data_IF_279154413139
#
_entry.id   IF_279154413139
#
_cell.length_a   1.000
_cell.length_b   1.000
_cell.length_c   1.000
_cell.angle_alpha   90.00
_cell.angle_beta   90.00
_cell.angle_gamma   90.00
#
_symmetry.space_group_name_H-M   'P 1'
#
loop_
_entity.id
_entity.type
_entity.pdbx_description
1 polymer ?
#
# COMPACT_ATOMS: atom_id res chain seq x y z
N UNK A 1 -31.55 15.27 -13.35
CA UNK A 1 -31.59 14.30 -15.00
C UNK A 1 -29.84 13.88 -14.67
N UNK A 2 -29.22 12.65 -14.09
CA UNK A 2 -28.38 12.32 -14.74
C UNK A 2 -28.92 11.22 -15.76
N UNK A 3 -28.01 11.12 -16.46
CA UNK A 3 -27.05 9.77 -16.47
C UNK A 3 -25.45 10.15 -16.69
N UNK A 4 -24.52 9.66 -15.47
CA UNK A 4 -23.39 9.74 -15.95
C UNK A 4 -22.59 8.37 -15.78
N UNK A 5 -22.91 7.84 -17.16
CA UNK A 5 -22.08 6.85 -18.00
C UNK A 5 -20.31 6.82 -18.41
N UNK A 6 -19.85 7.30 -17.22
CA UNK A 6 -18.19 6.94 -17.52
C UNK A 6 -17.78 5.74 -17.82
N UNK A 7 -17.98 4.97 -18.91
CA UNK A 7 -17.40 4.10 -20.04
C UNK A 7 -15.85 3.88 -19.28
N UNK A 8 -15.85 2.81 -18.80
CA UNK A 8 -14.44 2.30 -18.73
C UNK A 8 -13.83 2.33 -19.87
N UNK A 9 -13.16 3.08 -20.30
CA UNK A 9 -12.19 2.56 -21.22
C UNK A 9 -11.11 1.68 -21.01
N UNK A 10 -11.28 0.26 -20.32
CA UNK A 10 -9.97 -0.73 -20.47
C UNK A 10 -9.68 -0.87 -21.98
N UNK A 11 -8.86 -0.08 -22.44
CA UNK A 11 -7.58 -0.58 -23.58
C UNK A 11 -6.86 -1.73 -22.87
N UNK A 12 -7.21 -2.88 -22.89
CA UNK A 12 -6.45 -3.86 -23.21
C UNK A 12 -5.47 -3.33 -24.75
N UNK A 13 -4.07 -3.82 -24.27
CA UNK A 13 -3.06 -3.23 -25.47
C UNK A 13 -3.67 -4.84 -26.38
N UNK A 14 -3.63 -4.41 -28.05
CA UNK A 14 -4.04 -5.42 -28.83
C UNK A 14 -2.69 -6.67 -28.12
N UNK A 15 -3.07 -7.75 -28.54
CA UNK A 15 -2.43 -8.85 -28.39
C UNK A 15 -1.68 -9.18 -29.27
N UNK A 16 -0.47 -8.94 -28.85
CA UNK A 16 0.85 -9.11 -29.84
C UNK A 16 2.41 -8.55 -29.46
N UNK A 17 2.25 -7.35 -28.67
CA UNK A 17 3.04 -6.70 -27.88
C UNK A 17 3.56 -6.75 -26.52
N UNK A 18 4.46 -7.62 -26.50
CA UNK A 18 5.59 -8.16 -25.22
C UNK A 18 5.24 -6.35 -24.68
N UNK A 19 4.86 -5.77 -24.20
CA UNK A 19 5.88 -4.47 -23.07
C UNK A 19 6.71 -5.07 -22.55
N UNK A 20 7.75 -4.20 -22.56
CA UNK A 20 9.14 -4.55 -22.00
C UNK A 20 8.61 -4.22 -20.40
N UNK A 21 9.44 -4.47 -19.58
CA UNK A 21 9.33 -4.65 -18.00
C UNK A 21 9.28 -3.15 -17.57
N UNK A 22 9.91 -2.64 -18.80
CA UNK A 22 10.23 -0.91 -18.27
C UNK A 22 9.13 0.06 -18.57
N UNK A 23 8.44 -0.18 -19.81
CA UNK A 23 7.01 0.47 -19.85
C UNK A 23 5.66 0.28 -19.30
N UNK A 24 5.81 -0.86 -18.79
CA UNK A 24 4.97 -1.64 -17.44
C UNK A 24 5.06 -1.11 -16.61
N UNK A 25 6.08 -0.95 -16.00
CA UNK A 25 6.83 -0.01 -14.84
C UNK A 25 5.72 1.22 -15.07
N UNK A 26 6.57 2.13 -16.21
CA UNK A 26 5.96 3.30 -16.52
C UNK A 26 4.45 3.59 -16.35
N UNK A 27 3.71 2.45 -17.11
CA UNK A 27 2.16 2.72 -16.72
C UNK A 27 1.93 2.32 -15.45
N UNK A 28 2.45 1.80 -14.39
CA UNK A 28 1.98 1.19 -13.22
C UNK A 28 2.68 2.61 -12.36
N UNK A 29 3.67 3.49 -12.84
CA UNK A 29 3.85 4.53 -12.07
C UNK A 29 2.81 5.46 -12.67
N UNK A 30 2.17 5.99 -13.86
CA UNK A 30 1.53 6.60 -14.16
C UNK A 30 -0.12 6.52 -13.59
N UNK A 31 -0.67 5.28 -13.18
CA UNK A 31 -1.61 4.85 -12.81
C UNK A 31 -1.59 5.68 -11.54
N UNK A 32 -0.68 5.02 -10.61
CA UNK A 32 0.01 4.90 -9.43
C UNK A 32 -0.36 6.79 -8.87
N UNK A 33 0.37 7.46 -9.53
CA UNK A 33 0.61 9.08 -9.44
C UNK A 33 -1.27 9.37 -9.84
N UNK A 34 -1.50 9.15 -10.52
CA UNK A 34 -3.25 9.19 -10.80
C UNK A 34 -3.71 8.97 -10.01
N UNK A 35 -3.53 7.87 -8.83
CA UNK A 35 -4.03 7.39 -7.82
C UNK A 35 -5.74 7.49 -7.98
N UNK A 36 -6.13 7.28 -8.73
CA UNK A 36 -7.61 6.58 -9.51
C UNK A 36 -8.59 5.74 -8.30
N UNK A 37 -8.24 5.00 -7.44
CA UNK A 37 -8.12 4.04 -6.99
C UNK A 37 -7.50 4.23 -5.56
N UNK A 38 -8.54 4.43 -4.52
CA UNK A 38 -8.01 4.40 -2.90
C UNK A 38 -6.90 3.48 -2.68
N UNK A 39 -6.46 2.02 -2.96
CA UNK A 39 -6.02 1.11 -2.52
C UNK A 39 -4.59 1.56 -3.47
N UNK A 40 -4.30 2.20 -4.02
CA UNK A 40 -2.65 3.10 -4.69
C UNK A 40 -2.81 4.17 -3.87
N UNK A 41 -3.23 4.61 -3.05
CA UNK A 41 -2.61 6.11 -1.73
C UNK A 41 -1.70 5.03 -1.00
N UNK A 42 -2.32 3.55 -0.20
CA UNK A 42 -1.39 3.38 0.51
C UNK A 42 0.06 2.96 -0.09
N UNK A 43 0.63 3.05 -1.24
CA UNK A 43 1.54 2.52 -1.42
C UNK A 43 2.28 3.62 -2.36
N UNK A 44 3.80 3.58 -2.27
CA UNK A 44 4.88 4.65 -3.00
C UNK A 44 4.99 4.11 -3.56
N UNK A 45 5.74 5.13 -4.71
CA UNK A 45 5.87 4.83 -6.19
C UNK A 45 6.30 2.98 -6.13
N UNK A 46 5.78 2.56 -7.74
CA UNK A 46 6.18 1.54 -7.46
C UNK A 46 7.43 1.18 -8.69
N UNK A 47 7.87 0.54 -8.02
CA UNK A 47 9.57 0.07 -8.73
C UNK A 47 10.09 -1.31 -9.33
N UNK A 48 10.91 -1.89 -10.55
CA UNK A 48 10.83 -2.92 -10.94
C UNK A 48 11.77 -3.74 -9.46
N UNK A 49 11.29 -4.81 -9.22
CA UNK A 49 11.68 -6.30 -8.20
C UNK A 49 12.81 -6.82 -9.03
N UNK A 50 13.72 -7.17 -7.83
CA UNK A 50 14.45 -8.38 -8.23
C UNK A 50 14.40 -9.54 -8.48
N UNK A 51 13.19 -9.61 -8.03
CA UNK A 51 12.28 -11.02 -8.58
C UNK A 51 11.57 -11.05 -10.11
N UNK A 52 11.79 -12.17 -10.39
CA UNK A 52 11.62 -12.45 -11.76
C UNK A 52 10.09 -13.36 -11.69
N UNK A 53 9.10 -13.36 -12.63
CA UNK A 53 8.09 -14.50 -12.37
C UNK A 53 8.25 -15.76 -13.50
N UNK A 54 7.48 -16.58 -13.38
CA UNK A 54 7.59 -18.06 -14.15
C UNK A 54 8.52 -17.51 -15.61
N UNK A 55 7.75 -17.11 -16.20
CA UNK A 55 8.26 -16.47 -17.73
C UNK A 55 9.39 -15.85 -17.89
N UNK A 56 10.47 -15.02 -16.98
CA UNK A 56 11.55 -14.67 -16.84
C UNK A 56 11.27 -13.33 -16.85
N UNK A 57 10.33 -12.47 -16.36
CA UNK A 57 9.52 -11.01 -16.58
C UNK A 57 10.00 -10.81 -15.07
N UNK A 58 10.77 -9.48 -15.02
CA UNK A 58 10.93 -8.74 -13.68
C UNK A 58 9.30 -8.40 -13.44
N UNK A 59 9.17 -8.56 -11.63
CA UNK A 59 7.86 -8.30 -11.22
C UNK A 59 7.91 -6.79 -11.07
N UNK A 60 7.12 -6.34 -10.81
CA UNK A 60 6.84 -4.54 -10.31
C UNK A 60 6.36 -4.66 -8.70
N UNK A 61 7.56 -3.94 -8.19
CA UNK A 61 7.20 -4.20 -6.74
C UNK A 61 6.38 -2.80 -6.09
N UNK A 62 5.39 -3.04 -5.52
CA UNK A 62 4.58 -2.07 -4.95
C UNK A 62 4.60 -1.77 -3.30
N UNK A 63 5.52 -0.67 -3.10
CA UNK A 63 6.19 -0.53 -1.43
C UNK A 63 4.79 -0.02 -0.27
N UNK A 64 4.39 -0.83 0.43
CA UNK A 64 3.42 -0.30 1.30
C UNK A 64 3.93 0.65 2.44
N UNK A 65 3.28 1.88 2.33
CA UNK A 65 3.62 2.95 3.12
C UNK A 65 3.39 2.96 4.61
N UNK A 66 2.24 1.97 5.00
CA UNK A 66 2.09 1.61 6.71
C UNK A 66 2.92 0.39 6.85
N UNK A 67 3.20 -0.60 6.42
CA UNK A 67 3.70 -1.86 6.81
C UNK A 67 5.20 -1.54 6.44
N UNK A 68 5.71 -1.33 5.09
CA UNK A 68 6.98 -1.39 4.53
C UNK A 68 7.34 -2.66 3.76
N UNK A 69 6.20 -3.71 3.81
CA UNK A 69 6.50 -4.68 2.94
C UNK A 69 5.69 -3.90 1.29
N UNK A 70 6.96 -5.43 0.43
CA UNK A 70 6.86 -4.94 -0.54
C UNK A 70 5.73 -6.01 -1.20
N UNK A 71 5.14 -5.19 -2.04
CA UNK A 71 3.62 -6.65 -2.77
C UNK A 71 4.65 -6.60 -4.41
N UNK A 72 4.93 -7.58 -4.84
CA UNK A 72 5.31 -8.02 -5.98
C UNK A 72 4.00 -8.28 -6.70
N UNK A 73 3.73 -7.24 -8.14
CA UNK A 73 2.86 -7.83 -8.59
C UNK A 73 3.59 -8.58 -10.09
N UNK A 74 2.76 -9.01 -11.25
CA UNK A 74 3.54 -10.03 -12.07
C UNK A 74 3.05 -9.06 -13.59
N UNK A 75 4.31 -8.08 -14.00
CA UNK A 75 4.21 -7.86 -15.50
C UNK A 75 2.97 -8.47 -16.45
N UNK A 76 2.26 -8.00 -17.02
CA UNK A 76 0.85 -8.46 -17.73
C UNK A 76 -0.39 -8.86 -16.90
N UNK A 77 -0.55 -8.71 -15.34
CA UNK A 77 -1.41 -8.97 -14.78
C UNK A 77 -2.73 -7.67 -14.55
N UNK A 78 -3.71 -7.91 -15.18
CA UNK A 78 -4.60 -6.82 -15.20
C UNK A 78 -4.95 -6.64 -13.78
N UNK A 79 -5.62 -8.11 -13.10
CA UNK A 79 -5.57 -7.83 -11.75
C UNK A 79 -5.04 -7.37 -10.95
N UNK A 80 -5.54 -6.30 -9.82
CA UNK A 80 -4.74 -5.38 -9.16
C UNK A 80 -5.22 -6.18 -7.53
N UNK A 81 -5.70 -7.19 -7.37
CA UNK A 81 -6.14 -7.97 -5.93
C UNK A 81 -5.64 -8.21 -5.33
N UNK A 82 -4.26 -8.68 -5.41
CA UNK A 82 -3.08 -8.63 -3.90
C UNK A 82 -2.93 -7.55 -3.37
N UNK A 83 -2.66 -6.22 -4.40
CA UNK A 83 -2.80 -5.19 -3.62
C UNK A 83 -4.02 -4.40 -2.91
N UNK A 84 -5.05 -4.74 -3.23
CA UNK A 84 -6.46 -4.62 -2.45
C UNK A 84 -6.82 -5.14 -1.55
N UNK A 85 -6.27 -6.63 -1.46
CA UNK A 85 -6.35 -7.43 -0.24
C UNK A 85 -5.19 -6.89 0.87
N UNK A 86 -4.14 -6.96 0.36
CA UNK A 86 -2.69 -6.45 1.38
C UNK A 86 -3.82 -4.93 1.76
N UNK A 87 -3.66 -3.84 1.05
CA UNK A 87 -4.50 -2.44 1.72
C UNK A 87 -5.41 -2.53 2.86
N UNK A 88 -6.52 -3.16 2.48
CA UNK A 88 -7.57 -3.62 3.26
C UNK A 88 -6.79 -4.43 4.91
N UNK A 89 -6.09 -5.25 4.75
CA UNK A 89 -5.68 -5.65 6.22
C UNK A 89 -4.43 -5.29 6.29
N UNK A 90 -3.76 -4.29 5.78
CA UNK A 90 -2.96 -3.74 6.24
C UNK A 90 -3.40 -2.19 7.16
N UNK A 91 -4.41 -1.63 6.57
CA UNK A 91 -5.34 -0.29 7.34
C UNK A 91 -5.99 -1.10 8.52
N UNK A 92 -6.86 -2.06 8.40
CA UNK A 92 -7.08 -2.81 9.49
C UNK A 92 -6.28 -2.91 10.77
N UNK A 93 -4.74 -3.33 9.87
CA UNK A 93 -3.72 -3.85 11.20
C UNK A 93 -3.40 -2.30 12.17
N UNK A 94 -3.34 -1.70 11.12
CA UNK A 94 -2.69 -0.32 11.61
C UNK A 94 -3.71 0.56 13.08
N UNK A 95 -5.24 -0.03 12.44
CA UNK A 95 -6.20 1.09 13.15
C UNK A 95 -5.75 -0.05 14.97
N UNK A 96 -6.01 -1.19 14.37
CA UNK A 96 -5.53 -2.07 15.37
C UNK A 96 -4.46 -1.30 16.87
N UNK A 97 -3.51 -1.01 16.19
CA UNK A 97 -1.97 -0.58 16.86
C UNK A 97 -2.45 0.55 17.19
N UNK A 98 -3.35 1.69 16.57
CA UNK A 98 -3.51 2.78 17.08
C UNK A 98 -4.62 2.52 18.31
N UNK A 99 -5.36 2.21 18.29
CA UNK A 99 -6.59 1.67 19.64
C UNK A 99 -6.08 0.71 20.96
N UNK A 100 -4.61 0.50 20.34
CA UNK A 100 -3.89 0.01 21.92
C UNK A 100 -3.43 1.68 22.89
N UNK A 101 -4.76 2.19 23.81
CA UNK A 101 -4.18 3.56 24.64
C UNK A 101 -2.85 2.87 25.36
N UNK A 102 -1.94 4.03 25.57
CA UNK A 102 -1.13 3.53 26.90
C UNK A 102 -1.45 3.12 28.52
N UNK A 103 -0.55 2.44 28.93
CA UNK A 103 -1.33 1.93 29.97
C UNK A 103 -1.32 3.35 30.84
N UNK A 104 -2.37 4.03 31.11
CA UNK A 104 -2.96 4.89 32.24
C UNK A 104 -2.31 4.93 33.44
N UNK A 105 -1.01 4.48 33.64
CA UNK A 105 -0.43 4.38 34.67
C UNK A 105 -0.08 5.55 35.67
N UNK A 106 -0.98 6.11 36.30
CA UNK A 106 -0.80 7.28 37.19
C UNK A 106 0.07 7.06 38.51
N UNK A 107 1.08 7.01 38.23
CA UNK A 107 2.42 7.59 38.70
C UNK A 107 1.56 8.79 39.50
N UNK A 108 0.64 8.35 41.01
CA UNK A 108 1.11 9.62 41.64
C UNK A 108 2.10 9.87 42.53
N UNK A 109 2.82 11.24 42.63
CA UNK A 109 3.43 11.70 42.98
C UNK A 109 3.92 11.27 44.73
N UNK A 110 4.43 9.99 44.98
CA UNK A 110 4.72 9.82 46.52
C UNK A 110 5.07 11.22 47.30
N UNK A 111 4.39 12.55 47.67
CA UNK A 111 4.84 13.33 48.20
C UNK A 111 5.62 12.88 49.73
N UNK A 112 6.88 12.75 49.97
CA UNK A 112 7.14 12.44 50.81
C UNK A 112 7.42 13.99 51.98
N UNK A 113 6.86 13.73 52.94
CA UNK A 113 6.73 14.53 54.32
C UNK A 113 8.14 14.28 54.70
N UNK A 114 8.66 15.41 54.97
CA UNK A 114 9.91 15.27 55.89
C UNK A 114 9.22 15.33 57.16
N UNK A 115 9.85 14.22 58.13
CA UNK A 115 8.92 14.12 59.67
C UNK A 115 9.75 15.64 60.20
N UNK A 116 9.07 15.99 61.24
CA UNK A 116 9.84 16.98 62.44
C UNK A 116 10.47 16.21 62.87
N UNK A 117 11.65 16.89 63.62
CA UNK A 117 12.70 16.29 64.40
C UNK A 117 13.99 17.02 64.78
N UNK A 118 14.57 17.79 65.48
CA UNK A 118 14.02 18.36 67.07
C UNK A 118 14.71 19.59 67.44
#
# INVERSE_FOLDING_TARGET
TEPNKSESATAEPPPGTTLTDWEELEKAQKIAANAISASYKSYSTPKLSNQVDKHGRQMIAYPCKICGTKINHPTGDSSCSNLIKHAANCLRKQNKKSTVKPPSGTHKPVLHKPSKDS
#
